data_IF_561531012948
#
_entry.id   IF_561531012948
#
_cell.length_a   1.000
_cell.length_b   1.000
_cell.length_c   1.000
_cell.angle_alpha   90.00
_cell.angle_beta   90.00
_cell.angle_gamma   90.00
#
_symmetry.space_group_name_H-M   'P 1'
#
loop_
_entity.id
_entity.type
_entity.pdbx_description
1 polymer ?
#
# COMPACT_ATOMS: atom_id res chain seq x y z
N UNK A 1 46.26 -31.92 13.03
CA UNK A 1 45.49 -32.16 14.06
C UNK A 1 45.12 -30.27 14.12
N UNK A 2 43.87 -29.84 13.68
CA UNK A 2 43.48 -28.28 13.65
C UNK A 2 43.83 -27.37 12.09
N UNK A 3 42.79 -27.28 11.43
CA UNK A 3 42.45 -26.72 10.70
C UNK A 3 42.08 -25.25 11.26
N UNK A 4 42.67 -24.06 10.23
CA UNK A 4 41.30 -22.85 10.27
C UNK A 4 41.33 -22.35 9.14
N UNK A 5 40.53 -22.19 8.22
CA UNK A 5 39.92 -21.27 7.02
C UNK A 5 39.87 -20.22 7.35
N UNK A 6 39.58 -19.13 6.30
CA UNK A 6 40.45 -18.02 6.39
C UNK A 6 39.16 -16.76 6.23
N UNK A 7 40.20 -15.55 6.58
CA UNK A 7 39.42 -14.16 7.06
C UNK A 7 39.22 -13.56 5.63
N UNK A 8 37.83 -14.23 4.95
CA UNK A 8 37.13 -14.07 4.28
C UNK A 8 35.94 -13.18 4.10
N UNK A 9 35.67 -13.49 5.51
CA UNK A 9 33.70 -12.83 6.20
C UNK A 9 34.21 -11.60 6.18
N UNK A 10 35.01 -10.67 6.28
CA UNK A 10 35.12 -9.07 6.60
C UNK A 10 34.74 -8.34 5.41
N UNK A 11 35.05 -8.76 4.30
CA UNK A 11 35.17 -8.17 2.88
C UNK A 11 33.43 -8.19 2.11
N UNK A 12 33.12 -9.16 2.56
CA UNK A 12 31.61 -9.03 2.09
C UNK A 12 30.57 -7.81 2.54
N UNK A 13 30.61 -7.35 3.58
CA UNK A 13 29.55 -6.81 4.31
C UNK A 13 29.70 -5.01 4.43
N UNK A 14 30.88 -4.66 3.11
CA UNK A 14 30.60 -3.69 2.64
C UNK A 14 29.95 -3.20 1.23
N UNK A 15 29.80 -4.04 0.70
CA UNK A 15 29.04 -4.08 -1.11
C UNK A 15 27.99 -3.97 -0.96
N UNK A 16 26.78 -3.87 0.22
CA UNK A 16 25.54 -3.53 0.60
C UNK A 16 25.11 -2.46 0.86
N UNK A 17 25.68 -1.17 0.43
CA UNK A 17 25.01 0.02 0.48
C UNK A 17 25.52 0.49 -0.58
N UNK A 18 24.38 0.62 -1.47
CA UNK A 18 23.65 1.45 -2.53
C UNK A 18 24.99 1.27 -3.12
N UNK A 19 24.52 1.71 -4.57
CA UNK A 19 25.51 2.07 -5.72
C UNK A 19 24.70 3.43 -5.53
N UNK A 20 25.58 4.18 -4.97
CA UNK A 20 25.23 5.81 -4.46
C UNK A 20 25.79 6.11 -6.44
N UNK A 21 24.30 7.08 -6.95
CA UNK A 21 24.31 6.80 -8.14
C UNK A 21 25.35 8.07 -8.36
N UNK A 22 26.53 8.32 -8.12
CA UNK A 22 27.36 9.12 -9.12
C UNK A 22 26.42 9.72 -10.38
N UNK A 23 26.09 10.47 -10.03
CA UNK A 23 25.79 11.51 -11.40
C UNK A 23 27.49 12.28 -11.60
N UNK A 24 27.84 11.61 -12.72
CA UNK A 24 29.39 12.24 -12.79
C UNK A 24 28.53 13.95 -13.08
N UNK A 25 28.88 14.56 -11.86
CA UNK A 25 28.63 15.83 -12.12
C UNK A 25 29.70 16.46 -13.53
N UNK A 26 29.40 17.22 -13.80
CA UNK A 26 30.47 17.88 -14.66
C UNK A 26 31.77 17.99 -14.45
N UNK A 27 33.14 17.58 -15.00
CA UNK A 27 34.08 17.52 -14.10
C UNK A 27 34.80 18.64 -13.87
N UNK A 28 34.79 18.90 -12.42
CA UNK A 28 35.00 19.98 -11.89
C UNK A 28 36.40 20.90 -12.60
N UNK A 29 36.13 21.78 -13.28
CA UNK A 29 37.39 22.82 -14.39
C UNK A 29 38.83 22.78 -13.01
N UNK A 30 38.24 22.91 -12.01
CA UNK A 30 39.22 22.97 -10.60
C UNK A 30 40.26 21.62 -10.48
N UNK A 31 39.52 20.52 -11.10
CA UNK A 31 40.29 19.22 -11.04
C UNK A 31 41.28 19.28 -11.96
N UNK A 32 40.72 19.31 -13.55
CA UNK A 32 41.90 19.72 -14.50
C UNK A 32 43.41 20.31 -14.50
N UNK A 33 42.86 21.56 -13.90
CA UNK A 33 44.03 22.73 -13.61
C UNK A 33 44.72 21.77 -12.13
N UNK A 34 44.63 21.06 -11.27
CA UNK A 34 45.10 20.37 -10.01
C UNK A 34 46.13 18.96 -10.84
N UNK A 35 45.44 18.45 -12.10
CA UNK A 35 46.36 17.91 -12.68
C UNK A 35 47.63 18.18 -13.74
N UNK A 36 47.29 19.24 -14.20
CA UNK A 36 48.29 19.92 -14.92
C UNK A 36 49.31 20.38 -14.20
N UNK A 37 48.96 21.00 -13.13
CA UNK A 37 49.78 21.16 -11.64
C UNK A 37 50.59 20.69 -11.22
N UNK A 38 49.95 19.30 -10.94
CA UNK A 38 50.98 17.32 -11.03
C UNK A 38 51.62 17.40 -11.90
N UNK A 39 51.52 17.43 -13.11
CA UNK A 39 52.16 17.13 -14.06
C UNK A 39 53.68 17.91 -14.43
N UNK A 40 53.54 19.08 -13.87
CA UNK A 40 54.83 20.34 -13.68
C UNK A 40 55.51 20.14 -12.67
N UNK A 41 54.81 19.39 -11.36
CA UNK A 41 55.85 18.70 -10.05
C UNK A 41 56.48 17.56 -10.48
N UNK A 42 55.68 16.68 -11.09
CA UNK A 42 56.56 15.94 -11.14
C UNK A 42 57.62 15.76 -12.25
N UNK A 43 57.75 16.97 -13.01
CA UNK A 43 58.78 17.38 -14.15
C UNK A 43 59.88 17.46 -13.87
N UNK A 44 59.15 18.87 -12.20
CA UNK A 44 60.67 19.54 -11.38
C UNK A 44 60.37 18.94 -10.17
N UNK A 45 60.35 18.25 -9.52
CA UNK A 45 60.27 18.47 -7.65
C UNK A 45 60.92 19.15 -7.18
N UNK A 46 61.90 19.84 -7.78
CA UNK A 46 62.79 20.59 -7.07
C UNK A 46 62.08 22.47 -6.61
N UNK A 47 61.11 22.47 -7.92
CA UNK A 47 60.99 24.07 -7.99
C UNK A 47 59.44 23.83 -6.55
N UNK A 48 59.95 24.73 -5.97
CA UNK A 48 59.59 25.69 -4.68
C UNK A 48 57.95 26.11 -4.77
N UNK A 49 57.93 26.59 -6.00
CA UNK A 49 56.69 27.63 -6.41
C UNK A 49 56.07 26.49 -7.21
N UNK A 50 55.80 25.82 -7.77
CA UNK A 50 55.44 24.76 -8.64
C UNK A 50 54.54 23.78 -7.22
N UNK A 51 55.26 23.97 -6.51
CA UNK A 51 54.75 22.64 -5.37
C UNK A 51 53.63 23.66 -4.90
N UNK A 52 54.26 24.87 -4.69
CA UNK A 52 53.32 26.10 -3.49
C UNK A 52 51.80 25.99 -4.22
N UNK A 53 51.91 26.37 -5.62
CA UNK A 53 50.85 26.37 -6.90
C UNK A 53 50.04 25.38 -6.25
N UNK A 54 50.55 24.11 -6.73
CA UNK A 54 49.60 22.67 -6.41
C UNK A 54 48.92 22.66 -5.22
N UNK A 55 49.87 22.90 -3.77
CA UNK A 55 49.56 22.85 -2.70
C UNK A 55 47.90 23.85 -2.62
N UNK A 56 47.84 25.09 -3.33
CA UNK A 56 46.82 25.96 -3.03
C UNK A 56 45.95 25.71 -3.81
N UNK A 57 45.79 25.27 -4.95
CA UNK A 57 44.82 24.73 -6.26
C UNK A 57 44.62 23.33 -5.77
N UNK A 58 45.06 22.18 -5.27
CA UNK A 58 44.49 21.45 -4.27
C UNK A 58 43.56 21.33 -3.29
N UNK A 59 44.32 22.59 -2.52
CA UNK A 59 43.22 23.25 -1.37
C UNK A 59 41.96 23.41 -1.92
N UNK A 60 41.84 24.66 -2.71
CA UNK A 60 40.57 25.26 -3.25
C UNK A 60 39.95 23.63 -3.85
N UNK A 61 40.44 22.90 -4.64
CA UNK A 61 39.58 22.23 -5.48
C UNK A 61 38.86 21.44 -4.22
N UNK A 62 39.56 20.79 -3.24
CA UNK A 62 39.08 19.76 -1.59
C UNK A 62 37.90 20.50 -1.50
N UNK A 63 38.09 22.09 -0.98
CA UNK A 63 36.95 22.99 -0.37
C UNK A 63 35.98 22.81 -1.29
N UNK A 64 36.05 22.89 -2.40
CA UNK A 64 34.89 23.30 -3.79
C UNK A 64 34.13 21.78 -3.76
N UNK A 65 34.86 20.60 -3.75
CA UNK A 65 34.17 19.25 -3.95
C UNK A 65 33.58 18.70 -2.61
N UNK A 66 34.38 19.05 -0.85
CA UNK A 66 33.34 19.50 0.27
C UNK A 66 32.35 20.33 -0.12
N UNK A 67 31.95 21.18 -0.66
CA UNK A 67 30.99 21.81 -0.35
C UNK A 67 30.31 21.74 -1.26
N UNK A 68 30.11 20.95 -2.68
CA UNK A 68 29.30 20.42 -3.14
C UNK A 68 28.54 19.15 -2.85
N UNK A 69 29.64 17.83 -2.00
CA UNK A 69 29.26 16.97 -1.42
C UNK A 69 28.19 16.93 0.03
N UNK A 70 28.46 18.56 0.69
CA UNK A 70 28.13 19.01 1.71
C UNK A 70 26.38 19.42 1.41
N UNK A 71 25.65 19.90 -0.02
CA UNK A 71 24.96 20.43 -0.50
C UNK A 71 24.24 19.46 -1.45
N UNK A 72 24.97 18.04 -1.57
CA UNK A 72 23.80 17.59 -2.10
C UNK A 72 23.62 16.24 -1.28
N UNK A 73 24.58 16.28 0.35
CA UNK A 73 23.89 15.57 0.97
C UNK A 73 23.09 15.92 1.61
N UNK A 74 22.82 17.67 1.82
CA UNK A 74 21.75 18.41 2.38
C UNK A 74 20.25 18.47 1.62
N UNK A 75 20.56 18.56 0.45
CA UNK A 75 19.44 18.32 -0.90
C UNK A 75 18.41 16.81 -0.16
N UNK A 76 19.68 15.84 0.02
CA UNK A 76 18.89 13.79 0.03
C UNK A 76 18.02 13.93 0.90
N UNK A 77 18.62 14.71 2.31
CA UNK A 77 18.54 14.80 3.83
C UNK A 77 16.81 15.33 3.67
N UNK A 78 16.76 16.77 2.87
CA UNK A 78 15.67 16.92 2.75
C UNK A 78 14.36 16.42 1.81
N UNK A 79 14.78 15.69 0.95
CA UNK A 79 14.31 15.16 0.23
C UNK A 79 13.75 13.96 0.92
N UNK A 80 14.75 12.68 1.49
CA UNK A 80 14.19 11.69 2.62
C UNK A 80 13.40 12.26 3.30
N UNK A 81 13.36 13.78 4.15
CA UNK A 81 12.34 14.05 5.06
C UNK A 81 11.02 14.29 4.57
N UNK A 82 10.86 15.08 3.59
CA UNK A 82 9.63 14.97 3.00
C UNK A 82 9.22 13.60 2.39
N UNK A 83 9.69 12.95 1.46
CA UNK A 83 9.09 11.39 1.63
C UNK A 83 8.45 10.99 2.60
N UNK A 84 9.61 10.92 3.38
CA UNK A 84 8.89 10.68 5.35
C UNK A 84 7.41 11.02 5.98
N UNK A 85 7.52 12.48 5.86
CA UNK A 85 6.49 13.30 6.53
C UNK A 85 5.15 13.08 5.07
N UNK A 86 5.26 12.82 3.91
CA UNK A 86 4.44 12.23 3.20
C UNK A 86 3.41 11.16 3.43
N UNK A 87 4.56 10.23 3.50
CA UNK A 87 4.05 9.04 3.75
C UNK A 87 3.42 8.72 5.21
N UNK A 88 4.32 9.58 6.24
CA UNK A 88 2.96 9.60 7.75
C UNK A 88 1.94 10.30 7.68
N UNK A 89 1.81 11.29 6.78
CA UNK A 89 0.27 11.94 6.45
C UNK A 89 -0.51 11.03 5.89
N UNK A 90 0.46 10.27 4.67
CA UNK A 90 -0.95 8.98 4.09
C UNK A 90 -1.55 7.90 5.24
N UNK A 91 -0.55 7.46 6.04
CA UNK A 91 -0.80 6.78 6.66
C UNK A 91 -2.03 7.28 8.15
N UNK A 92 -1.86 7.99 8.25
CA UNK A 92 -2.77 8.45 9.09
C UNK A 92 -4.23 9.07 8.67
N UNK A 93 -4.54 9.39 7.34
CA UNK A 93 -5.31 9.55 6.23
C UNK A 93 -6.40 8.34 6.50
N UNK A 94 -5.19 7.28 6.52
CA UNK A 94 -5.66 5.96 6.03
C UNK A 94 -6.50 5.38 7.14
N UNK A 95 -5.12 5.51 8.31
CA UNK A 95 -5.91 5.10 10.10
C UNK A 95 -7.37 5.83 9.84
N UNK A 96 -7.56 7.22 10.04
CA UNK A 96 -8.72 8.18 9.90
C UNK A 96 -10.05 6.88 9.51
N UNK A 97 -9.78 6.78 8.07
CA UNK A 97 -10.91 6.35 6.89
C UNK A 97 -11.04 4.82 7.70
N UNK A 98 -10.60 4.09 8.44
CA UNK A 98 -9.93 3.18 8.60
C UNK A 98 -10.87 3.00 10.12
N UNK A 99 -11.02 4.23 10.69
CA UNK A 99 -11.14 4.25 12.59
C UNK A 99 -12.95 4.41 11.85
N UNK A 100 -13.32 5.57 10.96
CA UNK A 100 -14.77 5.36 10.51
C UNK A 100 -15.47 4.66 10.21
N UNK A 101 -14.73 4.22 9.45
CA UNK A 101 -15.59 2.68 8.69
C UNK A 101 -15.56 1.41 10.08
N UNK A 102 -14.58 1.00 10.69
CA UNK A 102 -14.87 0.25 11.93
C UNK A 102 -15.67 0.67 12.93
N UNK A 103 -16.63 1.98 13.37
CA UNK A 103 -17.57 2.15 14.00
C UNK A 103 -18.62 1.94 13.51
N UNK A 104 -18.86 2.13 12.27
CA UNK A 104 -19.98 2.10 10.98
C UNK A 104 -20.43 0.21 11.56
N UNK A 105 -18.88 -0.41 11.05
CA UNK A 105 -18.77 -1.73 11.06
C UNK A 105 -19.63 -2.56 12.53
N UNK A 106 -19.07 -1.40 13.81
CA UNK A 106 -19.80 -2.02 14.37
C UNK A 106 -21.00 -1.97 15.07
N UNK A 107 -21.91 -0.73 14.71
CA UNK A 107 -23.41 -0.58 14.17
C UNK A 107 -23.86 -1.72 13.80
N UNK A 108 -22.95 -1.84 12.37
CA UNK A 108 -23.54 -3.35 11.48
C UNK A 108 -23.88 -4.84 12.08
N UNK A 109 -22.60 -4.80 12.77
CA UNK A 109 -22.35 -5.60 13.89
C UNK A 109 -23.80 -5.98 14.42
N UNK A 110 -23.98 -4.87 15.06
CA UNK A 110 -24.51 -5.03 16.32
C UNK A 110 -26.38 -5.19 16.12
N UNK A 111 -26.58 -4.56 15.06
CA UNK A 111 -27.70 -5.08 13.95
C UNK A 111 -28.24 -6.06 13.78
N UNK A 112 -27.19 -6.86 13.96
CA UNK A 112 -26.72 -8.53 12.79
C UNK A 112 -27.02 -9.31 14.23
N UNK A 113 -26.86 -8.57 15.24
CA UNK A 113 -27.45 -9.58 16.73
C UNK A 113 -28.71 -9.86 17.11
N UNK A 114 -29.44 -9.06 16.30
CA UNK A 114 -31.12 -9.18 16.63
C UNK A 114 -31.44 -9.71 14.99
N UNK A 115 -32.38 -10.66 15.11
CA UNK A 115 -33.50 -11.06 14.05
C UNK A 115 -34.00 -10.25 13.38
N UNK A 116 -34.46 -9.28 14.71
CA UNK A 116 -35.43 -8.43 14.10
C UNK A 116 -34.89 -7.31 12.97
N UNK A 117 -33.63 -6.49 13.01
CA UNK A 117 -33.13 -5.49 12.58
C UNK A 117 -31.55 -6.42 11.20
N UNK A 118 -31.99 -7.34 10.84
CA UNK A 118 -31.19 -8.44 10.10
C UNK A 118 -31.21 -7.94 8.81
N UNK A 119 -32.47 -7.32 8.25
CA UNK A 119 -32.43 -6.41 7.13
C UNK A 119 -31.55 -5.44 7.07
N UNK A 120 -31.61 -4.64 8.12
CA UNK A 120 -30.82 -3.54 8.11
C UNK A 120 -29.45 -3.74 8.45
N UNK A 121 -29.33 -4.48 8.74
CA UNK A 121 -27.77 -4.86 9.20
C UNK A 121 -27.13 -5.19 7.60
N UNK A 122 -28.01 -6.57 7.11
CA UNK A 122 -27.29 -6.51 5.73
C UNK A 122 -27.14 -5.42 4.86
N UNK A 123 -28.16 -4.39 5.03
CA UNK A 123 -27.89 -3.50 3.77
C UNK A 123 -26.86 -2.10 4.29
N UNK A 124 -26.78 -2.26 5.95
CA UNK A 124 -25.27 -1.59 6.09
C UNK A 124 -24.42 -2.16 5.99
N UNK A 125 -24.02 -3.49 5.92
CA UNK A 125 -22.90 -4.36 5.31
C UNK A 125 -22.81 -4.05 4.09
N UNK A 126 -24.18 -4.39 3.08
CA UNK A 126 -23.23 -3.96 1.61
C UNK A 126 -22.93 -2.30 1.29
N UNK A 127 -23.32 -1.74 1.99
CA UNK A 127 -22.85 0.10 1.87
C UNK A 127 -21.38 -0.03 2.48
N UNK A 128 -20.97 -0.79 3.92
CA UNK A 128 -19.78 -0.66 3.73
C UNK A 128 -18.93 -1.60 2.93
N UNK A 129 -19.06 -3.14 2.74
CA UNK A 129 -18.16 -3.34 1.42
C UNK A 129 -17.86 -2.45 -0.08
N UNK A 130 -19.29 -1.76 0.00
CA UNK A 130 -18.55 -0.63 -1.05
C UNK A 130 -18.16 0.50 -0.57
N UNK A 131 -17.32 0.99 0.64
CA UNK A 131 -17.19 2.11 0.99
C UNK A 131 -16.04 1.64 1.54
N UNK A 132 -14.93 0.08 1.30
CA UNK A 132 -14.27 -0.28 2.30
C UNK A 132 -12.86 0.36 1.98
N UNK A 133 -11.83 0.97 2.95
CA UNK A 133 -10.82 1.78 2.02
C UNK A 133 -9.85 0.45 2.08
N UNK A 134 -9.53 0.40 0.67
CA UNK A 134 -8.76 -0.65 0.18
C UNK A 134 -7.12 0.05 0.06
N UNK A 135 -6.09 -0.31 1.17
CA UNK A 135 -5.05 -0.28 1.28
C UNK A 135 -4.47 -1.58 1.34
N UNK A 136 -2.77 -1.83 1.08
CA UNK A 136 -2.30 -2.72 0.78
C UNK A 136 -2.37 -3.68 1.83
N UNK A 137 -2.19 -3.48 3.22
CA UNK A 137 -2.49 -4.07 4.50
C UNK A 137 -3.86 -4.22 5.23
N UNK A 138 -4.54 -3.61 4.46
CA UNK A 138 -5.77 -4.17 4.98
C UNK A 138 -6.50 -4.92 4.19
N UNK A 139 -6.62 -6.03 3.65
CA UNK A 139 -6.76 -7.40 3.21
C UNK A 139 -7.12 -8.12 4.23
N UNK A 140 -6.47 -8.52 4.89
CA UNK A 140 -6.57 -9.45 6.66
C UNK A 140 -7.40 -8.64 7.18
N UNK A 141 -7.66 -7.42 7.35
CA UNK A 141 -9.45 -6.66 8.24
C UNK A 141 -9.98 -6.47 7.51
N UNK A 142 -10.47 -6.98 6.14
CA UNK A 142 -11.50 -7.06 5.48
C UNK A 142 -12.01 -8.29 5.89
N UNK A 143 -10.80 -9.40 5.72
CA UNK A 143 -11.61 -10.93 6.25
C UNK A 143 -11.63 -11.11 7.48
N UNK A 144 -11.30 -10.38 8.60
CA UNK A 144 -11.61 -10.81 9.87
C UNK A 144 -13.33 -9.91 10.16
N UNK A 145 -13.47 -8.73 9.79
CA UNK A 145 -14.69 -7.70 9.69
C UNK A 145 -15.48 -9.12 8.70
N UNK A 146 -15.71 -9.65 7.83
CA UNK A 146 -16.68 -10.32 6.88
C UNK A 146 -16.74 -11.78 7.92
N UNK A 147 -15.98 -12.81 8.27
CA UNK A 147 -15.94 -13.73 9.74
C UNK A 147 -16.84 -13.42 10.67
N UNK A 148 -16.34 -12.15 10.89
CA UNK A 148 -17.28 -11.46 12.37
C UNK A 148 -18.43 -11.38 12.35
N UNK A 149 -19.12 -10.54 11.13
CA UNK A 149 -20.49 -10.43 11.00
C UNK A 149 -21.33 -11.77 10.74
N UNK A 150 -20.67 -12.55 9.83
CA UNK A 150 -21.18 -13.70 9.24
C UNK A 150 -21.54 -14.22 10.21
N UNK A 151 -20.67 -14.54 11.48
CA UNK A 151 -20.26 -15.29 12.74
C UNK A 151 -21.29 -15.04 13.42
N UNK A 152 -21.67 -13.43 13.51
CA UNK A 152 -22.88 -12.93 13.91
C UNK A 152 -23.90 -13.36 13.67
N UNK A 153 -24.28 -13.24 12.42
CA UNK A 153 -25.55 -14.03 11.84
C UNK A 153 -25.77 -15.22 12.09
N UNK A 154 -24.78 -16.04 11.69
CA UNK A 154 -25.05 -17.62 12.04
C UNK A 154 -25.54 -17.85 12.99
N UNK A 155 -24.83 -16.84 14.73
CA UNK A 155 -25.20 -17.37 16.05
C UNK A 155 -26.82 -16.77 16.07
N UNK A 156 -27.34 -15.70 15.41
CA UNK A 156 -28.85 -15.38 15.26
C UNK A 156 -29.67 -16.26 14.70
N UNK A 157 -28.97 -16.62 13.20
CA UNK A 157 -29.87 -17.66 12.85
C UNK A 157 -30.14 -19.01 13.75
N UNK A 158 -29.08 -19.34 14.30
CA UNK A 158 -29.01 -20.75 15.10
C UNK A 158 -29.84 -20.62 16.20
N UNK A 159 -30.21 -19.23 16.60
CA UNK A 159 -30.56 -19.24 18.06
C UNK A 159 -32.30 -19.02 17.57
N UNK A 160 -32.69 -18.32 16.50
CA UNK A 160 -34.36 -17.73 15.93
C UNK A 160 -34.92 -18.78 15.31
N UNK A 161 -33.93 -19.34 13.93
CA UNK A 161 -34.18 -19.93 13.14
C UNK A 161 -33.52 -21.33 12.94
N UNK A 162 -33.11 -22.31 13.66
CA UNK A 162 -31.88 -23.52 14.23
C UNK A 162 -32.01 -24.27 12.80
N UNK A 163 -33.48 -24.77 12.05
CA UNK A 163 -33.57 -25.55 10.81
C UNK A 163 -32.79 -24.92 9.49
N UNK A 164 -32.55 -23.82 9.62
CA UNK A 164 -31.63 -22.89 8.71
C UNK A 164 -30.39 -23.22 8.72
N UNK A 165 -29.44 -23.34 9.62
CA UNK A 165 -28.43 -23.84 10.37
C UNK A 165 -28.17 -25.21 10.78
N UNK A 166 -28.90 -26.22 10.39
CA UNK A 166 -28.54 -27.77 10.97
C UNK A 166 -27.79 -27.53 9.61
N UNK A 167 -26.67 -29.21 10.46
CA UNK A 167 -25.23 -29.53 9.45
C UNK A 167 -24.60 -28.52 8.95
N UNK A 168 -24.36 -26.91 9.58
CA UNK A 168 -23.65 -25.80 9.10
C UNK A 168 -22.55 -25.84 9.88
N UNK A 169 -21.13 -25.08 9.74
CA UNK A 169 -20.69 -24.74 10.40
C UNK A 169 -20.13 -22.94 10.32
N UNK A 170 -21.05 -22.71 9.54
CA UNK A 170 -20.77 -21.03 9.08
C UNK A 170 -21.87 -20.27 8.31
N UNK A 171 -22.28 -19.29 8.61
CA UNK A 171 -23.19 -18.41 7.64
C UNK A 171 -22.67 -17.94 6.45
N UNK A 172 -23.52 -18.50 5.02
CA UNK A 172 -22.96 -18.56 3.93
C UNK A 172 -23.56 -17.31 3.36
N UNK A 173 -23.69 -17.09 1.92
CA UNK A 173 -24.75 -15.82 1.52
C UNK A 173 -25.86 -16.14 1.66
N UNK A 174 -26.60 -17.72 1.06
CA UNK A 174 -27.55 -18.16 0.74
C UNK A 174 -28.80 -18.19 1.95
N UNK A 175 -27.88 -18.64 3.37
CA UNK A 175 -28.08 -18.85 4.93
C UNK A 175 -28.89 -17.31 4.95
N UNK A 176 -27.90 -16.18 4.68
CA UNK A 176 -28.47 -14.79 5.55
C UNK A 176 -29.95 -15.02 4.27
N UNK A 177 -29.61 -14.95 2.84
CA UNK A 177 -31.27 -15.21 2.07
C UNK A 177 -32.21 -15.69 2.86
N UNK A 178 -31.82 -17.13 2.78
CA UNK A 178 -33.15 -17.60 3.61
C UNK A 178 -33.79 -17.00 5.08
N UNK A 179 -32.62 -16.58 5.57
CA UNK A 179 -32.89 -15.81 7.05
C UNK A 179 -33.66 -14.82 6.61
N UNK A 180 -33.43 -13.76 5.93
CA UNK A 180 -34.29 -12.36 5.51
C UNK A 180 -35.72 -13.28 5.00
N UNK A 181 -35.93 -14.04 3.88
CA UNK A 181 -37.00 -14.64 3.25
C UNK A 181 -37.90 -15.08 4.72
N UNK A 182 -37.49 -16.24 5.66
CA UNK A 182 -38.32 -16.60 6.60
C UNK A 182 -39.11 -15.55 7.43
N UNK A 183 -38.31 -14.41 7.54
CA UNK A 183 -38.24 -13.04 8.63
C UNK A 183 -39.77 -12.45 7.83
N UNK A 184 -39.02 -12.56 6.57
CA UNK A 184 -40.89 -11.39 5.87
C UNK A 184 -41.91 -12.47 5.53
N UNK A 185 -41.77 -14.09 5.30
CA UNK A 185 -43.00 -14.42 5.40
C UNK A 185 -43.31 -14.87 6.87
N UNK A 186 -43.10 -14.74 7.59
CA UNK A 186 -43.33 -14.87 9.07
C UNK A 186 -43.78 -13.18 9.44
N UNK A 187 -43.73 -12.09 9.33
CA UNK A 187 -43.90 -11.50 9.00
C UNK A 187 -45.59 -11.59 8.39
N UNK A 188 -45.79 -11.40 7.49
CA UNK A 188 -46.50 -11.69 6.30
C UNK A 188 -47.54 -12.66 6.83
N UNK A 189 -47.39 -13.64 7.60
CA UNK A 189 -48.38 -14.61 7.95
C UNK A 189 -48.83 -14.21 9.11
N UNK A 190 -48.71 -13.56 10.21
CA UNK A 190 -49.18 -12.85 10.74
C UNK A 190 -50.14 -11.61 10.90
N UNK A 191 -50.04 -11.22 9.56
CA UNK A 191 -50.92 -9.88 9.02
C UNK A 191 -51.84 -10.68 7.77
N UNK A 192 -51.61 -11.89 7.64
CA UNK A 192 -52.71 -12.67 6.98
C UNK A 192 -52.47 -12.24 5.13
N UNK A 193 -50.81 -12.23 4.87
CA UNK A 193 -50.72 -12.37 3.61
C UNK A 193 -50.16 -13.40 2.08
N UNK A 194 -50.13 -13.49 0.96
CA UNK A 194 -50.10 -14.09 0.06
C UNK A 194 -48.65 -14.05 -0.18
N UNK A 195 -47.81 -15.24 0.09
CA UNK A 195 -46.37 -15.58 -0.27
C UNK A 195 -45.88 -15.03 -1.36
N UNK A 196 -44.94 -13.90 -1.47
CA UNK A 196 -45.00 -12.74 -2.56
C UNK A 196 -43.68 -13.70 -3.34
N UNK A 197 -43.40 -13.91 -4.29
CA UNK A 197 -42.50 -14.56 -5.25
C UNK A 197 -41.31 -13.54 -5.84
N UNK A 198 -41.82 -12.12 -5.64
CA UNK A 198 -40.85 -11.14 -5.77
C UNK A 198 -40.25 -10.86 -4.73
N UNK A 199 -40.68 -10.53 -3.57
CA UNK A 199 -39.57 -10.20 -2.49
C UNK A 199 -38.73 -11.34 -2.04
N UNK A 200 -38.92 -12.70 -2.61
CA UNK A 200 -37.82 -13.59 -2.53
C UNK A 200 -36.77 -13.75 -3.70
N UNK A 201 -37.13 -12.95 -5.27
CA UNK A 201 -36.61 -13.15 -5.83
C UNK A 201 -35.08 -11.37 -5.63
N UNK A 202 -36.09 -10.97 -4.57
CA UNK A 202 -35.18 -9.59 -4.02
C UNK A 202 -34.09 -9.41 -3.35
N UNK A 203 -34.57 -10.92 -2.21
CA UNK A 203 -33.52 -10.99 -1.36
C UNK A 203 -32.06 -11.90 -1.96
N UNK A 204 -32.46 -12.76 -2.62
CA UNK A 204 -31.34 -13.22 -3.43
C UNK A 204 -30.98 -12.47 -4.77
N UNK A 205 -31.15 -11.26 -4.99
CA UNK A 205 -29.89 -10.44 -5.66
C UNK A 205 -29.52 -10.00 -4.79
N UNK A 206 -29.90 -9.32 -3.54
CA UNK A 206 -28.92 -8.96 -2.89
C UNK A 206 -27.97 -9.58 -2.37
N UNK A 207 -28.14 -10.87 -2.19
CA UNK A 207 -27.11 -12.14 -2.12
C UNK A 207 -25.93 -12.16 -2.94
N UNK A 208 -26.60 -12.13 -4.42
CA UNK A 208 -25.97 -12.09 -5.03
C UNK A 208 -25.11 -11.09 -5.20
N UNK A 209 -25.52 -9.77 -5.34
CA UNK A 209 -24.94 -8.48 -4.99
C UNK A 209 -23.63 -8.08 -3.83
N UNK A 210 -23.88 -8.68 -2.68
CA UNK A 210 -23.00 -8.99 -1.77
C UNK A 210 -21.95 -9.78 -2.39
N UNK A 211 -21.92 -10.97 -2.84
CA UNK A 211 -20.77 -11.67 -3.86
C UNK A 211 -20.36 -11.17 -4.66
N UNK A 212 -20.61 -9.96 -5.59
CA UNK A 212 -20.08 -9.49 -6.66
C UNK A 212 -19.18 -8.40 -6.13
N UNK A 213 -19.65 -7.85 -4.79
CA UNK A 213 -18.68 -6.57 -3.98
C UNK A 213 -17.81 -6.87 -3.42
N UNK A 214 -17.69 -8.31 -2.74
CA UNK A 214 -16.94 -9.07 -1.65
C UNK A 214 -15.17 -10.12 -2.96
N UNK A 215 -16.43 -10.24 -4.22
CA UNK A 215 -15.09 -10.27 -4.88
C UNK A 215 -14.46 -9.10 -5.80
N UNK A 216 -15.68 -7.80 -5.97
CA UNK A 216 -14.76 -6.50 -6.35
C UNK A 216 -13.60 -6.38 -5.76
N UNK A 217 -13.67 -6.29 -3.96
CA UNK A 217 -12.60 -5.68 -3.20
C UNK A 217 -11.85 -6.63 -2.90
N UNK A 218 -11.61 -8.00 -3.60
CA UNK A 218 -10.39 -9.60 -3.31
C UNK A 218 -9.93 -8.69 -4.89
N UNK A 219 -10.44 -8.36 -5.88
CA UNK A 219 -9.62 -8.24 -6.92
C UNK A 219 -9.08 -6.80 -6.64
N UNK A 220 -9.74 -5.51 -6.05
CA UNK A 220 -9.09 -4.42 -6.08
C UNK A 220 -7.96 -4.70 -5.02
N UNK A 221 -8.14 -5.15 -4.04
CA UNK A 221 -6.83 -5.62 -3.14
C UNK A 221 -5.69 -6.62 -3.76
N UNK A 222 -5.80 -7.24 -4.62
CA UNK A 222 -5.21 -8.12 -6.01
C UNK A 222 -4.29 -6.97 -6.84
N UNK A 223 -5.10 -6.63 -7.33
CA UNK A 223 -4.35 -5.10 -8.18
C UNK A 223 -3.73 -4.16 -7.99
N UNK A 224 -3.63 -3.43 -6.54
CA UNK A 224 -2.98 -3.11 -5.89
C UNK A 224 -1.41 -3.29 -5.30
N UNK A 225 -1.99 -4.61 -4.97
CA UNK A 225 -0.89 -5.67 -4.41
C UNK A 225 0.28 -5.64 -5.35
N UNK A 226 -0.38 -5.66 -6.52
CA UNK A 226 0.67 -6.35 -7.98
C UNK A 226 1.01 -4.87 -8.08
N UNK A 227 0.36 -3.70 -8.46
CA UNK A 227 0.58 -2.30 -8.88
C UNK A 227 1.76 -1.63 -7.81
N UNK A 228 2.13 -2.79 -6.45
CA UNK A 228 3.36 -2.52 -5.37
C UNK A 228 4.35 -3.39 -6.09
N UNK A 229 4.12 -4.34 -6.46
CA UNK A 229 4.85 -5.54 -6.70
C UNK A 229 5.71 -5.13 -7.54
N UNK A 230 5.26 -4.48 -8.89
CA UNK A 230 5.58 -3.70 -10.16
C UNK A 230 6.38 -2.52 -10.05
N UNK A 231 5.81 -2.07 -8.81
CA UNK A 231 6.60 -0.66 -8.81
C UNK A 231 7.90 -1.20 -8.06
N UNK A 232 8.06 -1.80 -7.20
CA UNK A 232 9.25 -2.71 -6.72
C UNK A 232 10.26 -3.19 -7.55
N UNK A 233 9.61 -4.12 -8.83
CA UNK A 233 10.00 -4.12 -10.14
C UNK A 233 10.88 -3.19 -11.11
N UNK A 234 10.30 -1.75 -10.80
CA UNK A 234 10.89 -0.97 -11.42
C UNK A 234 10.12 -1.14 -13.01
N UNK A 235 8.65 -1.73 -12.97
CA UNK A 235 7.96 -1.79 -14.10
C UNK A 235 7.32 -0.78 -14.05
N UNK A 236 7.41 0.69 -14.34
CA UNK A 236 6.56 1.53 -13.59
C UNK A 236 5.32 2.20 -14.41
N UNK A 237 5.29 1.65 -15.99
CA UNK A 237 4.36 1.73 -16.66
C UNK A 237 3.15 0.52 -16.06
N UNK A 238 3.39 -0.68 -15.63
CA UNK A 238 2.72 -1.70 -15.17
C UNK A 238 1.71 -0.61 -13.86
N UNK A 239 2.87 -0.73 -13.17
CA UNK A 239 2.20 0.07 -12.02
C UNK A 239 1.42 0.93 -12.47
N UNK A 240 1.83 1.93 -13.04
CA UNK A 240 0.60 3.20 -13.49
C UNK A 240 -0.36 2.99 -13.65
N UNK A 241 -0.54 2.46 -14.71
CA UNK A 241 -1.91 1.34 -14.88
C UNK A 241 -2.67 0.77 -14.16
N UNK A 242 -2.34 -0.21 -12.75
CA UNK A 242 -2.89 -0.62 -11.99
C UNK A 242 -3.47 0.28 -11.00
N UNK A 243 -2.77 1.45 -10.64
CA UNK A 243 -3.00 2.64 -10.01
C UNK A 243 -3.78 3.45 -10.03
N UNK A 244 -3.85 3.77 -11.18
CA UNK A 244 -5.09 4.52 -12.09
C UNK A 244 -6.31 3.52 -12.01
N UNK A 245 -6.40 2.30 -12.75
CA UNK A 245 -7.22 1.89 -12.18
C UNK A 245 -8.29 1.92 -10.87
N UNK A 246 -7.45 1.83 -9.55
CA UNK A 246 -7.60 1.91 -8.22
C UNK A 246 -8.09 3.06 -7.83
N UNK A 247 -7.74 4.33 -8.65
CA UNK A 247 -8.28 5.62 -8.58
C UNK A 247 -9.38 6.00 -9.16
N UNK A 248 -9.62 4.93 -10.37
CA UNK A 248 -11.00 5.53 -10.95
C UNK A 248 -12.19 4.61 -10.00
N UNK A 249 -11.90 3.88 -9.05
CA UNK A 249 -12.70 3.40 -8.21
C UNK A 249 -12.27 3.95 -6.91
N UNK A 250 -11.42 4.70 -6.23
CA UNK A 250 -11.63 5.12 -4.74
C UNK A 250 -10.44 6.55 -5.26
N UNK A 251 -11.05 7.15 -5.48
CA UNK A 251 -10.36 8.76 -5.71
C UNK A 251 -9.27 9.16 -4.73
N UNK A 252 -9.66 8.90 -3.64
CA UNK A 252 -9.53 9.35 -2.20
C UNK A 252 -8.30 8.43 -1.88
N UNK A 253 -7.58 7.22 -2.67
CA UNK A 253 -6.72 6.80 -1.82
C UNK A 253 -5.71 7.18 -1.97
N UNK A 254 -5.10 7.42 -0.89
CA UNK A 254 -3.89 8.26 -0.52
C UNK A 254 -2.54 7.24 -1.04
N UNK A 255 -2.48 5.75 -0.68
CA UNK A 255 -1.26 5.20 -0.94
C UNK A 255 -1.63 4.70 -2.47
N UNK A 256 -2.59 4.54 -3.40
CA UNK A 256 -2.79 4.69 -5.20
C UNK A 256 -2.07 5.64 -5.24
N UNK A 257 -2.34 7.18 -5.06
CA UNK A 257 -2.27 8.52 -5.45
C UNK A 257 -0.70 9.06 -4.79
N UNK A 258 0.34 8.48 -4.14
CA UNK A 258 1.30 8.46 -3.35
C UNK A 258 2.18 7.41 -4.23
N UNK A 259 1.80 6.08 -4.86
CA UNK A 259 2.91 5.18 -5.80
C UNK A 259 2.25 5.58 -6.82
N UNK A 260 1.71 6.21 -7.93
CA UNK A 260 1.51 6.81 -8.92
C UNK A 260 2.23 8.00 -9.11
N UNK A 261 2.32 8.88 -8.21
CA UNK A 261 3.10 10.01 -8.64
C UNK A 261 4.63 9.90 -7.97
N UNK A 262 5.10 8.51 -7.66
CA UNK A 262 6.36 8.21 -7.31
C UNK A 262 6.48 7.50 -9.12
N UNK A 263 5.85 6.68 -9.44
CA UNK A 263 5.96 5.94 -10.08
C UNK A 263 5.80 6.88 -11.64
N UNK A 264 5.36 8.05 -11.82
CA UNK A 264 5.57 8.64 -12.90
C UNK A 264 6.60 9.71 -12.87
N UNK A 265 7.00 9.93 -11.83
CA UNK A 265 8.54 10.42 -11.65
C UNK A 265 9.46 10.00 -12.23
N UNK A 266 9.38 8.55 -11.68
CA UNK A 266 10.51 7.41 -12.29
C UNK A 266 10.75 6.97 -13.63
N UNK A 267 9.31 7.16 -14.24
CA UNK A 267 9.42 6.67 -15.61
C UNK A 267 9.62 7.76 -16.32
N UNK A 268 9.37 9.01 -15.96
CA UNK A 268 9.65 10.33 -16.38
C UNK A 268 11.21 10.90 -15.76
N UNK A 269 12.13 9.49 -15.48
CA UNK A 269 13.42 10.24 -15.73
C UNK A 269 14.48 9.74 -16.50
N UNK A 270 14.94 9.99 -17.38
CA UNK A 270 15.74 9.15 -18.37
C UNK A 270 16.58 8.51 -17.81
N UNK A 271 16.29 6.85 -18.63
CA UNK A 271 16.35 5.60 -18.12
C UNK A 271 18.10 5.50 -18.76
N UNK A 272 19.01 6.14 -17.64
CA UNK A 272 20.23 4.52 -17.84
C UNK A 272 19.89 3.55 -17.35
N UNK A 273 19.41 2.80 -18.67
CA UNK A 273 19.42 1.65 -18.62
C UNK A 273 20.91 0.60 -18.23
#
# INVERSE_FOLDING_TARGET
MRTSLPAAAAAALLAWVLPLRAQTAPADPRRAEVIKLLDAVLADPSDTAARSRLKTAAGRAAASERGAAARERDALLDEARRARERRDEMNAARERRMDVWEEEFSLACSLAANPDTAAEAVSAYERLLGAFPVYSDNAEALAAADARIRGIFFKTVKKHHPYLAEGRGEADSRMLAALQFARVSEQQSLYGGVRNSGETEAQLKKAQKLRGLEAGLKLRHANLREALSLYERRQWEGAIKLLEKELDSDDDNDEALYYLELSRTRAAAPGKR
#
